data_IF_591043128337
#
_entry.id   IF_591043128337
#
_cell.length_a   1.000
_cell.length_b   1.000
_cell.length_c   1.000
_cell.angle_alpha   90.00
_cell.angle_beta   90.00
_cell.angle_gamma   90.00
#
_symmetry.space_group_name_H-M   'P 1'
#
loop_
_entity.id
_entity.type
_entity.pdbx_description
1 polymer ?
#
# COMPACT_ATOMS: atom_id res chain seq x y z
N UNK A 1 6.23 20.10 17.29
CA UNK A 1 6.31 21.14 16.30
C UNK A 1 6.41 19.59 14.95
N UNK A 2 7.52 19.29 14.62
CA UNK A 2 7.74 17.98 14.15
C UNK A 2 7.20 17.01 13.74
N UNK A 3 6.29 16.42 15.01
CA UNK A 3 5.98 15.60 15.40
C UNK A 3 4.15 15.75 15.11
N UNK A 4 3.31 17.32 14.81
CA UNK A 4 2.48 16.92 14.42
C UNK A 4 2.41 17.26 12.79
N UNK A 5 3.58 17.70 12.34
CA UNK A 5 3.24 17.76 10.47
C UNK A 5 3.70 16.82 10.32
N UNK A 6 4.56 15.33 11.09
CA UNK A 6 4.43 14.09 10.38
C UNK A 6 3.40 13.44 10.90
N UNK A 7 2.64 13.71 11.75
CA UNK A 7 0.98 12.82 11.86
C UNK A 7 0.67 13.51 10.76
N UNK A 8 0.48 14.83 10.56
CA UNK A 8 -0.45 15.47 9.60
C UNK A 8 -0.44 15.19 8.58
N UNK A 9 0.82 14.86 7.93
CA UNK A 9 0.98 13.78 6.70
C UNK A 9 0.64 12.79 6.79
N UNK A 10 1.05 11.84 8.03
CA UNK A 10 0.55 10.47 8.14
C UNK A 10 -1.24 10.62 7.52
N UNK A 11 -1.44 11.33 8.16
CA UNK A 11 -3.01 11.66 7.91
C UNK A 11 -3.78 11.58 6.73
N UNK A 12 -3.30 12.64 5.92
CA UNK A 12 -3.06 13.06 4.36
C UNK A 12 -2.88 12.09 3.68
N UNK A 13 -1.81 11.38 4.12
CA UNK A 13 -1.26 10.28 3.04
C UNK A 13 -2.45 9.00 2.64
N UNK A 14 -2.93 8.99 4.31
CA UNK A 14 -3.54 7.99 4.55
C UNK A 14 -5.23 7.89 4.02
N UNK A 15 -5.41 8.99 4.12
CA UNK A 15 -6.93 9.61 3.55
C UNK A 15 -6.81 9.72 1.82
N UNK A 16 -5.82 10.20 1.40
CA UNK A 16 -5.58 9.98 -0.11
C UNK A 16 -6.21 8.28 -0.71
N UNK A 17 -4.87 7.43 0.42
CA UNK A 17 -5.20 5.78 0.05
C UNK A 17 -6.43 5.56 0.13
N UNK A 18 -7.33 5.90 1.10
CA UNK A 18 -9.25 5.90 1.48
C UNK A 18 -9.52 6.46 0.03
N UNK A 19 -9.42 7.57 -0.39
CA UNK A 19 -10.01 7.86 -1.59
C UNK A 19 -9.54 7.21 -3.13
N UNK A 20 -8.64 6.69 -3.29
CA UNK A 20 -7.78 6.10 -4.45
C UNK A 20 -8.29 4.80 -4.71
N UNK A 21 -8.13 3.91 -3.57
CA UNK A 21 -8.11 2.23 -3.52
C UNK A 21 -9.64 2.37 -4.16
N UNK A 22 -11.03 2.87 -3.85
CA UNK A 22 -12.08 2.30 -4.54
C UNK A 22 -11.80 2.50 -6.24
N UNK A 23 -11.45 3.95 -6.61
CA UNK A 23 -11.01 3.77 -7.80
C UNK A 23 -10.01 3.00 -8.34
N UNK A 24 -9.05 2.03 -7.77
CA UNK A 24 -8.14 0.76 -8.28
C UNK A 24 -9.05 0.12 -8.47
N UNK A 25 -10.09 -0.36 -7.41
CA UNK A 25 -10.59 -1.71 -7.42
C UNK A 25 -11.74 -1.13 -8.84
N UNK A 26 -12.54 -0.36 -8.92
CA UNK A 26 -13.01 -0.46 -10.29
C UNK A 26 -12.53 -0.38 -11.50
N UNK A 27 -10.99 -0.15 -11.99
CA UNK A 27 -10.34 -0.29 -12.89
C UNK A 27 -9.02 -1.34 -12.47
N UNK A 28 -9.14 -2.70 -12.81
CA UNK A 28 -8.31 -3.54 -12.31
C UNK A 28 -6.83 -3.20 -13.42
N UNK A 29 -6.54 -2.70 -14.36
CA UNK A 29 -4.97 -1.63 -14.97
C UNK A 29 -4.49 -0.50 -14.38
N UNK A 30 -5.24 0.01 -13.15
CA UNK A 30 -4.43 0.97 -12.54
C UNK A 30 -3.42 0.63 -11.46
N UNK A 31 -2.63 1.35 -11.59
CA UNK A 31 -1.42 1.30 -10.46
C UNK A 31 -1.57 2.14 -10.20
N UNK A 32 -1.08 2.12 -8.23
CA UNK A 32 -1.02 3.28 -7.53
C UNK A 32 0.51 3.05 -7.29
N UNK A 33 1.34 4.38 -7.57
CA UNK A 33 2.51 4.70 -7.43
C UNK A 33 2.72 5.28 -5.78
N UNK A 34 3.19 4.11 -4.73
CA UNK A 34 2.91 4.26 -3.32
C UNK A 34 4.80 5.03 -2.80
N UNK A 35 5.83 5.43 -3.68
CA UNK A 35 7.12 5.80 -3.32
C UNK A 35 7.09 7.33 -3.41
N UNK A 36 5.80 8.10 -4.12
CA UNK A 36 5.63 9.48 -4.01
C UNK A 36 5.02 9.89 -2.90
N UNK A 37 4.56 8.82 -2.11
CA UNK A 37 4.29 9.30 -0.34
C UNK A 37 5.76 9.26 0.34
N UNK A 38 6.72 8.75 -0.22
CA UNK A 38 7.99 8.50 0.99
C UNK A 38 7.50 7.93 1.93
N UNK A 39 6.99 6.55 2.01
CA UNK A 39 6.77 6.05 3.31
C UNK A 39 7.63 4.75 2.93
N UNK A 40 7.76 3.78 4.03
CA UNK A 40 8.26 2.66 4.03
C UNK A 40 7.55 1.59 4.04
N UNK A 41 7.22 0.76 3.16
CA UNK A 41 6.36 -0.54 2.87
C UNK A 41 5.76 -0.81 4.50
N UNK A 42 6.06 -0.90 5.61
CA UNK A 42 5.33 -1.09 7.03
C UNK A 42 4.50 0.08 7.67
N UNK A 43 4.81 1.04 7.12
CA UNK A 43 3.52 2.47 7.54
C UNK A 43 2.71 2.19 6.26
N UNK A 44 2.74 2.23 5.31
CA UNK A 44 1.71 2.06 4.47
C UNK A 44 0.95 0.77 4.61
N UNK A 45 1.48 -0.40 4.89
CA UNK A 45 1.12 -1.30 5.89
C UNK A 45 0.17 -1.37 6.55
N UNK A 46 0.61 0.08 7.81
CA UNK A 46 -0.11 0.19 8.93
C UNK A 46 -1.27 0.95 8.37
N UNK A 47 -1.26 1.79 7.64
CA UNK A 47 -2.32 3.03 6.88
C UNK A 47 -3.52 2.13 6.43
N UNK A 48 -3.16 1.00 5.42
CA UNK A 48 -4.14 -0.01 5.49
C UNK A 48 -4.73 -0.51 6.08
N UNK A 49 -4.37 -1.40 7.16
CA UNK A 49 -4.97 -1.78 8.29
C UNK A 49 -5.31 -0.71 8.94
N UNK A 50 -5.25 0.40 9.32
CA UNK A 50 -6.28 1.18 9.75
C UNK A 50 -7.48 1.39 9.12
N UNK A 51 -7.28 1.11 7.73
CA UNK A 51 -8.58 1.51 6.59
C UNK A 51 -9.15 0.11 6.91
N UNK A 52 -8.78 -1.11 7.27
CA UNK A 52 -9.77 -2.50 7.26
C UNK A 52 -8.95 -3.39 6.70
N UNK A 53 -7.90 -2.74 5.85
CA UNK A 53 -6.92 -4.32 5.24
C UNK A 53 -6.56 -5.10 5.47
N UNK A 54 -6.22 -6.36 5.26
CA UNK A 54 -5.99 -7.36 6.36
C UNK A 54 -4.24 -7.44 5.51
N UNK A 55 -3.31 -7.69 5.52
CA UNK A 55 -2.08 -8.57 4.66
C UNK A 55 -1.61 -9.76 5.29
N UNK A 56 -1.27 -10.25 4.12
CA UNK A 56 0.24 -11.20 4.57
C UNK A 56 1.22 -11.55 3.66
N UNK A 57 2.08 -11.98 3.92
CA UNK A 57 3.75 -11.70 3.00
C UNK A 57 3.22 -12.92 2.44
N UNK A 58 2.80 -12.73 0.67
CA UNK A 58 3.16 -13.55 -0.15
C UNK A 58 4.19 -14.17 -0.58
N UNK A 59 5.45 -13.25 -0.88
CA UNK A 59 6.76 -13.56 -1.37
C UNK A 59 7.80 -12.61 -1.37
N UNK A 60 9.20 -13.43 -0.60
CA UNK A 60 9.87 -12.60 0.00
C UNK A 60 11.35 -13.28 -0.94
N UNK A 61 11.93 -11.99 -1.81
CA UNK A 61 12.86 -12.41 -2.37
C UNK A 61 14.32 -11.38 -1.74
N UNK A 62 14.75 -12.18 -1.14
CA UNK A 62 15.51 -12.17 0.42
C UNK A 62 17.04 -11.06 -0.24
N UNK A 63 16.68 -11.66 -1.87
CA UNK A 63 18.30 -11.23 -1.88
C UNK A 63 18.35 -9.85 -2.70
N UNK A 64 17.48 -9.64 -3.71
CA UNK A 64 16.58 -8.69 -4.21
C UNK A 64 15.83 -7.55 -3.50
N UNK A 65 15.27 -8.12 -2.19
CA UNK A 65 14.89 -7.20 -1.49
C UNK A 65 13.39 -7.15 -1.81
N UNK A 66 12.54 -7.83 -2.58
CA UNK A 66 11.35 -7.64 -3.33
C UNK A 66 10.62 -8.38 -2.60
N UNK A 67 9.43 -7.98 -2.16
CA UNK A 67 8.46 -8.34 -1.58
C UNK A 67 6.70 -7.86 -1.67
N UNK A 68 6.40 -8.92 -1.63
CA UNK A 68 4.64 -8.54 -2.52
C UNK A 68 3.96 -9.49 -0.87
N UNK A 69 3.19 -8.37 -0.63
CA UNK A 69 2.08 -8.54 0.36
C UNK A 69 -0.05 -8.55 -0.45
N UNK A 70 -0.20 -9.64 0.21
CA UNK A 70 -1.42 -9.68 -0.27
C UNK A 70 -2.43 -9.55 0.95
N UNK A 71 -3.57 -8.44 0.08
CA UNK A 71 -4.25 -7.69 0.88
C UNK A 71 -5.60 -7.83 0.92
N UNK A 72 -6.33 -7.98 1.49
CA UNK A 72 -8.24 -8.93 1.87
C UNK A 72 -8.84 -7.29 2.43
N UNK A 73 -9.99 -7.41 2.26
CA UNK A 73 -10.65 -6.43 2.84
C UNK A 73 -12.59 -7.11 3.21
N UNK A 74 -12.57 -6.91 4.32
CA UNK A 74 -14.05 -7.82 4.38
C UNK A 74 -15.13 -7.28 3.35
N UNK A 75 -15.33 -5.71 3.05
CA UNK A 75 -16.26 -5.38 2.40
C UNK A 75 -16.02 -5.51 0.65
N UNK A 76 -14.78 -5.83 0.19
CA UNK A 76 -14.24 -5.88 -0.33
C UNK A 76 -14.05 -7.00 -1.43
N UNK A 77 -14.76 -7.67 -2.52
CA UNK A 77 -14.24 -8.89 -3.13
C UNK A 77 -12.91 -9.09 -3.73
N UNK A 78 -12.46 -7.83 -4.35
CA UNK A 78 -11.37 -7.94 -4.96
C UNK A 78 -10.19 -8.01 -3.84
N UNK A 79 -9.16 -8.25 -4.01
CA UNK A 79 -7.70 -8.40 -3.55
C UNK A 79 -6.90 -7.60 -4.07
N UNK A 80 -6.50 -6.83 -3.20
CA UNK A 80 -4.48 -5.98 -4.09
C UNK A 80 -3.38 -6.34 -3.27
N UNK A 81 -2.65 -6.12 -4.37
CA UNK A 81 -1.20 -6.94 -4.12
C UNK A 81 -0.50 -5.07 -3.61
N UNK A 82 0.32 -5.67 -2.79
CA UNK A 82 1.37 -4.38 -2.26
C UNK A 82 3.24 -5.17 -2.87
N UNK A 83 3.73 -4.16 -4.02
CA UNK A 83 4.59 -4.66 -4.26
C UNK A 83 6.25 -3.61 -4.07
N UNK A 84 6.88 -4.52 -3.43
CA UNK A 84 7.63 -3.82 -3.09
C UNK A 84 9.06 -3.84 -3.90
N UNK A 85 9.83 -3.24 -4.55
CA UNK A 85 11.72 -3.58 -4.52
C UNK A 85 12.69 -2.33 -3.94
N UNK A 86 13.04 -3.23 -2.85
CA UNK A 86 14.34 -2.60 -2.50
C UNK A 86 15.39 -1.78 -3.48
N UNK A 87 15.94 -3.11 -4.36
CA UNK A 87 16.76 -2.98 -5.28
C UNK A 87 16.71 -1.27 -6.20
N UNK A 88 15.40 -1.51 -7.17
CA UNK A 88 14.82 -0.24 -7.55
C UNK A 88 13.94 0.95 -6.44
N UNK A 89 13.95 0.87 -5.24
CA UNK A 89 13.31 1.67 -5.09
C UNK A 89 11.83 2.09 -5.57
N UNK A 90 10.85 0.84 -5.55
CA UNK A 90 9.50 1.03 -6.01
C UNK A 90 8.58 0.61 -4.84
N UNK A 91 7.53 0.72 -4.99
CA UNK A 91 6.40 0.44 -4.22
C UNK A 91 5.13 0.64 -5.03
N UNK A 92 4.58 -0.40 -5.60
CA UNK A 92 2.97 -0.27 -6.40
C UNK A 92 1.95 -0.41 -5.22
N UNK A 93 0.66 -0.34 -6.09
CA UNK A 93 -0.49 -1.20 -5.14
C UNK A 93 -0.94 -1.21 -6.45
N UNK A 94 -1.78 -2.43 -6.82
CA UNK A 94 -2.54 -2.97 -7.55
C UNK A 94 -3.74 -4.06 -7.23
N UNK A 95 -4.41 -4.26 -8.10
CA UNK A 95 -5.32 -5.29 -8.04
C UNK A 95 -4.75 -6.61 -8.76
N UNK A 96 -5.02 -7.73 -7.87
CA UNK A 96 -4.47 -8.93 -7.86
C UNK A 96 -6.20 -9.55 -9.30
N UNK A 97 -4.88 -10.24 -9.77
CA UNK A 97 -5.49 -11.22 -11.09
C UNK A 97 -5.93 -12.55 -10.34
#
# INVERSE_FOLDING_TARGET
MKEMIEKARYSLTKNILELTIPELLEDDEKIIDLKEFDYCPSDILDMLQELGWEYELLDENGWEQDTEYLLTHDMYKKQLILSYSGFYWTMHLQVKD
#
